data_IF_046581172409
#
_entry.id   IF_046581172409
#
_cell.length_a   1.000
_cell.length_b   1.000
_cell.length_c   1.000
_cell.angle_alpha   90.00
_cell.angle_beta   90.00
_cell.angle_gamma   90.00
#
_symmetry.space_group_name_H-M   'P 1'
#
loop_
_entity.id
_entity.type
_entity.pdbx_description
1 polymer ?
#
# COMPACT_ATOMS: atom_id res chain seq x y z
N UNK A 1 -2.21 15.58 1.82
CA UNK A 1 -3.03 16.21 0.91
C UNK A 1 -4.69 15.33 1.44
N UNK A 2 -4.23 14.28 1.59
CA UNK A 2 -5.24 13.40 1.96
C UNK A 2 -6.13 13.36 3.38
N UNK A 3 -5.75 14.48 4.05
CA UNK A 3 -5.63 14.82 5.51
C UNK A 3 -7.16 15.42 5.02
N UNK A 4 -6.95 16.78 4.14
CA UNK A 4 -8.16 17.72 3.20
C UNK A 4 -9.19 16.73 3.23
N UNK A 5 -9.41 15.77 2.52
CA UNK A 5 -10.37 15.10 1.84
C UNK A 5 -11.20 13.91 2.76
N UNK A 6 -10.43 13.69 4.11
CA UNK A 6 -11.00 12.99 5.21
C UNK A 6 -11.46 13.83 5.51
N UNK A 7 -11.17 15.29 5.99
CA UNK A 7 -11.94 16.62 6.86
C UNK A 7 -12.79 16.90 6.12
N UNK A 8 -12.89 16.85 5.08
CA UNK A 8 -14.49 17.34 3.93
C UNK A 8 -15.35 15.68 3.76
N UNK A 9 -15.06 15.14 4.43
CA UNK A 9 -15.66 13.29 3.88
C UNK A 9 -17.22 13.19 3.95
N UNK A 10 -17.69 13.72 5.13
CA UNK A 10 -18.92 14.02 5.58
C UNK A 10 -19.76 14.78 3.96
N UNK A 11 -18.77 16.01 3.89
CA UNK A 11 -19.41 17.70 3.27
C UNK A 11 -19.66 17.00 1.74
N UNK A 12 -18.64 16.05 1.10
CA UNK A 12 -18.64 15.78 -0.11
C UNK A 12 -17.90 13.93 -0.13
N UNK A 13 -19.06 13.50 0.25
CA UNK A 13 -18.22 11.79 0.17
C UNK A 13 -18.14 11.16 -1.13
N UNK A 14 -18.63 12.00 -2.25
CA UNK A 14 -18.65 11.31 -3.94
C UNK A 14 -16.84 11.31 -4.04
N UNK A 15 -15.91 12.66 -3.79
CA UNK A 15 -15.35 13.11 -3.82
C UNK A 15 -14.07 12.58 -2.89
N UNK A 16 -14.52 11.87 -1.66
CA UNK A 16 -13.68 10.99 -0.80
C UNK A 16 -13.39 9.64 -1.53
N UNK A 17 -14.89 9.27 -2.08
CA UNK A 17 -14.87 8.06 -2.41
C UNK A 17 -13.85 7.98 -3.87
N UNK A 18 -14.19 9.07 -4.95
CA UNK A 18 -13.13 9.10 -5.83
C UNK A 18 -11.47 9.04 -5.48
N UNK A 19 -11.10 10.04 -4.15
CA UNK A 19 -9.89 9.91 -4.14
C UNK A 19 -9.46 8.77 -3.71
N UNK A 20 -10.38 7.74 -2.90
CA UNK A 20 -10.00 6.60 -2.18
C UNK A 20 -9.76 5.21 -3.45
N UNK A 21 -10.43 5.42 -4.32
CA UNK A 21 -10.72 4.81 -5.69
C UNK A 21 -9.33 4.79 -6.30
N UNK A 22 -9.20 6.16 -7.11
CA UNK A 22 -8.01 6.40 -7.96
C UNK A 22 -6.76 6.34 -7.29
N UNK A 23 -6.48 6.45 -5.93
CA UNK A 23 -5.11 6.74 -5.14
C UNK A 23 -5.09 5.16 -4.59
N UNK A 24 -5.70 4.72 -3.06
CA UNK A 24 -5.13 3.43 -2.46
C UNK A 24 -5.67 2.51 -3.21
N UNK A 25 -6.86 2.29 -3.54
CA UNK A 25 -7.17 1.03 -4.14
C UNK A 25 -6.95 0.87 -5.40
N UNK A 26 -6.61 1.67 -6.78
CA UNK A 26 -6.19 1.28 -8.17
C UNK A 26 -4.39 1.15 -7.27
N UNK A 27 -3.70 1.29 -6.40
CA UNK A 27 -2.09 0.64 -6.43
C UNK A 27 -2.57 -0.49 -6.07
N UNK A 28 -3.17 -1.05 -5.20
CA UNK A 28 -3.41 -2.22 -4.43
C UNK A 28 -3.50 -3.52 -5.93
N UNK A 29 -4.95 -2.99 -6.83
CA UNK A 29 -4.99 -3.54 -7.81
C UNK A 29 -4.17 -3.72 -8.66
N UNK A 30 -2.89 -2.69 -9.28
CA UNK A 30 -2.22 -2.94 -10.03
C UNK A 30 -0.88 -3.94 -9.43
N UNK A 31 -0.84 -3.86 -7.92
CA UNK A 31 -0.08 -5.08 -7.62
C UNK A 31 -0.38 -6.51 -7.27
N UNK A 32 -1.73 -6.32 -6.95
CA UNK A 32 -2.73 -7.98 -7.25
C UNK A 32 -2.27 -8.44 -8.91
N UNK A 33 -2.66 -7.20 -9.70
CA UNK A 33 -2.37 -7.88 -11.41
C UNK A 33 -1.07 -8.01 -11.58
N UNK A 34 0.07 -7.59 -11.18
CA UNK A 34 1.45 -8.09 -10.91
C UNK A 34 1.68 -9.29 -10.32
N UNK A 35 1.38 -9.67 -9.43
CA UNK A 35 1.45 -10.89 -8.79
C UNK A 35 0.54 -11.78 -9.08
N UNK A 36 -0.56 -11.79 -9.48
CA UNK A 36 -1.43 -12.87 -10.55
C UNK A 36 -0.17 -13.69 -11.69
N UNK A 37 0.53 -11.94 -12.57
CA UNK A 37 1.20 -12.99 -13.31
C UNK A 37 2.29 -13.15 -13.40
N UNK A 38 2.91 -12.96 -12.27
CA UNK A 38 4.17 -13.29 -11.64
C UNK A 38 4.26 -15.08 -11.28
N UNK A 39 2.77 -15.28 -10.33
CA UNK A 39 2.55 -16.37 -10.64
C UNK A 39 1.72 -16.90 -11.23
N UNK A 40 1.47 -16.89 -12.57
CA UNK A 40 1.41 -17.83 -13.70
C UNK A 40 2.52 -18.14 -14.29
N UNK A 41 3.45 -16.91 -14.35
CA UNK A 41 4.93 -17.73 -14.89
C UNK A 41 5.71 -17.90 -13.80
N UNK A 42 5.20 -18.51 -12.91
CA UNK A 42 5.81 -19.48 -11.89
C UNK A 42 7.12 -18.99 -11.47
N UNK A 43 7.00 -17.58 -11.66
CA UNK A 43 8.33 -17.21 -10.30
C UNK A 43 7.32 -16.96 -9.25
N UNK A 44 6.79 -16.74 -8.81
CA UNK A 44 5.68 -16.55 -7.25
C UNK A 44 4.73 -17.87 -6.76
N UNK A 45 4.65 -17.93 -5.78
CA UNK A 45 3.70 -18.56 -5.01
C UNK A 45 2.81 -17.87 -4.64
N UNK A 46 1.74 -17.15 -5.06
CA UNK A 46 0.48 -16.34 -4.63
C UNK A 46 -0.40 -16.91 -4.66
N UNK A 47 -1.60 -17.38 -3.62
CA UNK A 47 -2.75 -17.68 -3.74
C UNK A 47 -3.54 -17.06 -4.17
N UNK A 48 -3.97 -15.81 -3.86
CA UNK A 48 -4.51 -14.86 -3.73
C UNK A 48 -3.55 -13.38 -3.79
N UNK A 49 -3.72 -13.11 -5.03
CA UNK A 49 -3.14 -11.96 -5.18
C UNK A 49 -3.31 -10.61 -4.65
N UNK A 50 -4.87 -10.53 -4.69
CA UNK A 50 -5.77 -9.26 -4.03
C UNK A 50 -5.29 -9.36 -2.75
N UNK A 51 -5.21 -10.49 -1.64
CA UNK A 51 -5.52 -10.39 -0.31
C UNK A 51 -3.71 -10.11 -0.17
N UNK A 52 -2.19 -11.03 -0.68
CA UNK A 52 -0.95 -10.75 -1.11
C UNK A 52 -0.91 -8.68 -1.27
N UNK A 53 -1.83 -8.31 -1.95
CA UNK A 53 -1.24 -6.53 -2.38
C UNK A 53 -2.22 -6.20 -1.20
N UNK A 54 -3.24 -5.98 -0.26
CA UNK A 54 -3.21 -5.73 0.88
C UNK A 54 -2.06 -5.97 1.97
N UNK A 55 -1.77 -7.01 2.45
CA UNK A 55 -0.64 -7.25 2.95
C UNK A 55 0.34 -6.42 2.66
N UNK A 56 0.97 -6.14 1.49
CA UNK A 56 2.17 -5.62 1.14
C UNK A 56 1.88 -4.19 1.65
N UNK A 57 0.97 -3.59 0.89
CA UNK A 57 0.46 -2.40 1.50
C UNK A 57 0.38 -2.05 2.96
N UNK A 58 -0.09 -2.82 3.87
CA UNK A 58 0.06 -3.03 4.88
C UNK A 58 1.52 -2.85 5.81
N UNK A 59 1.95 -3.65 5.01
CA UNK A 59 3.36 -3.92 5.41
C UNK A 59 4.55 -3.06 5.16
N UNK A 60 4.09 -1.55 3.76
CA UNK A 60 5.00 -0.79 3.28
C UNK A 60 4.70 0.68 3.96
N UNK A 61 2.83 1.06 4.37
CA UNK A 61 2.76 2.26 4.93
C UNK A 61 2.13 1.99 6.38
N UNK A 62 2.17 0.90 6.73
CA UNK A 62 2.12 0.55 8.56
C UNK A 62 1.65 1.65 9.43
N UNK A 63 1.79 1.85 10.52
CA UNK A 63 1.53 3.44 11.29
C UNK A 63 1.86 4.89 10.68
N UNK A 64 2.46 4.68 9.54
CA UNK A 64 3.16 6.02 9.27
C UNK A 64 1.85 6.53 8.67
N UNK A 65 0.95 6.01 7.74
CA UNK A 65 -0.04 7.03 7.36
C UNK A 65 -1.01 7.42 7.99
N UNK A 66 -1.04 7.13 9.11
CA UNK A 66 -1.64 7.42 10.43
C UNK A 66 -1.00 8.53 11.52
N UNK A 67 0.02 8.42 11.35
CA UNK A 67 0.49 9.91 12.04
C UNK A 67 0.49 10.77 11.36
N UNK A 68 0.64 10.53 9.66
CA UNK A 68 0.45 11.34 8.97
C UNK A 68 -0.87 12.56 9.17
N UNK A 69 -1.87 11.39 9.54
CA UNK A 69 -3.37 11.60 9.56
C UNK A 69 -2.82 12.76 10.45
N UNK A 70 -2.89 12.38 11.33
CA UNK A 70 -2.81 13.00 12.87
C UNK A 70 -1.93 13.99 12.64
N UNK A 71 -1.09 14.60 11.71
CA UNK A 71 -0.08 15.73 12.29
C UNK A 71 0.95 15.52 12.92
N UNK A 72 1.20 14.12 13.12
CA UNK A 72 2.31 13.49 13.65
C UNK A 72 4.04 13.96 13.14
N UNK A 73 5.02 14.56 12.85
CA UNK A 73 6.02 14.18 12.41
C UNK A 73 7.31 12.82 12.57
N UNK A 74 6.88 12.12 11.51
CA UNK A 74 8.22 11.24 12.47
C UNK A 74 9.38 11.10 11.80
N UNK A 75 9.93 12.33 11.16
CA UNK A 75 10.64 12.48 10.72
C UNK A 75 11.59 11.63 9.75
N UNK A 76 11.28 11.02 8.86
CA UNK A 76 11.48 9.62 8.16
C UNK A 76 12.40 10.69 7.05
N UNK A 77 13.98 10.34 7.17
CA UNK A 77 14.87 10.51 6.05
C UNK A 77 14.06 9.66 4.44
N UNK A 78 15.03 10.27 3.72
CA UNK A 78 14.40 9.36 1.81
C UNK A 78 15.27 8.25 2.24
N UNK A 79 16.54 7.86 2.67
CA UNK A 79 17.23 6.81 2.58
C UNK A 79 16.13 5.97 4.15
N UNK A 80 15.76 6.21 5.52
CA UNK A 80 14.97 5.54 5.82
C UNK A 80 13.72 4.70 5.45
N UNK A 81 13.37 5.52 3.74
CA UNK A 81 11.79 5.27 3.43
C UNK A 81 12.33 4.08 2.64
N UNK A 82 13.52 4.35 1.72
CA UNK A 82 13.89 3.27 1.05
C UNK A 82 14.33 1.97 2.01
N UNK A 83 15.14 2.36 2.98
CA UNK A 83 15.04 1.12 3.96
C UNK A 83 14.28 0.13 4.68
N UNK A 84 12.63 0.85 5.01
CA UNK A 84 11.57 0.55 5.19
C UNK A 84 10.81 -0.60 4.17
N UNK A 85 10.65 0.15 2.60
CA UNK A 85 10.10 0.02 1.70
C UNK A 85 11.04 -1.71 1.04
N UNK A 86 12.31 -1.21 1.26
CA UNK A 86 13.04 -2.92 0.47
C UNK A 86 13.07 -3.99 1.63
N UNK A 87 12.89 -3.63 3.29
CA UNK A 87 12.59 -4.44 4.59
C UNK A 87 11.39 -5.12 4.09
N UNK A 88 9.78 -4.46 3.47
CA UNK A 88 8.63 -5.01 3.26
C UNK A 88 9.14 -5.89 2.65
N UNK A 89 9.21 -5.43 1.43
CA UNK A 89 9.84 -6.53 0.31
C UNK A 89 10.31 -7.29 0.05
N UNK A 90 12.22 -7.52 1.07
CA UNK A 90 12.57 -8.70 1.12
C UNK A 90 11.52 -9.74 1.89
N UNK A 91 10.91 -9.13 3.12
CA UNK A 91 10.09 -10.15 3.54
C UNK A 91 8.56 -10.62 3.48
N UNK A 92 8.00 -9.75 2.13
CA UNK A 92 6.74 -10.49 0.79
C UNK A 92 7.99 -11.57 0.43
N UNK A 93 8.75 -11.07 -0.62
CA UNK A 93 9.16 -12.21 -1.25
C UNK A 93 9.70 -13.72 -0.04
N UNK A 94 10.03 -13.33 1.00
CA UNK A 94 10.77 -14.47 1.64
C UNK A 94 9.33 -15.59 2.00
N UNK A 95 7.95 -14.70 2.02
CA UNK A 95 6.80 -15.35 1.51
C UNK A 95 6.27 -15.94 0.88
N UNK A 96 6.69 -15.92 -0.28
CA UNK A 96 5.71 -15.91 -1.92
C UNK A 96 7.43 -16.13 -2.77
N UNK A 97 8.02 -16.49 -3.00
CA UNK A 97 8.90 -16.38 -3.37
C UNK A 97 9.20 -18.18 -3.85
N UNK A 98 9.30 -18.99 -4.99
CA UNK A 98 9.39 -20.18 -5.84
C UNK A 98 10.61 -20.70 -5.10
#
# INVERSE_FOLDING_TARGET
MMRLYIQGAADAPDVARAVFEAGPKASRLRLAAFLAKETADGRLAVDDAAMAAEFFGGMVVGTYQLADLLGVDRGLTENQIDDIAAKAAHRFMRAYSV
#
